data_IF_231106273036
#
_entry.id   IF_231106273036
#
_cell.length_a   1.000
_cell.length_b   1.000
_cell.length_c   1.000
_cell.angle_alpha   90.00
_cell.angle_beta   90.00
_cell.angle_gamma   90.00
#
_symmetry.space_group_name_H-M   'P 1'
#
loop_
_entity.id
_entity.type
_entity.pdbx_description
1 polymer ?
#
# COMPACT_ATOMS: atom_id res chain seq x y z
N UNK A 1 26.46 1.80 -57.44
CA UNK A 1 25.84 0.85 -57.25
C UNK A 1 26.74 -0.26 -58.51
N UNK A 2 27.26 -1.40 -57.27
CA UNK A 2 26.39 -2.66 -57.25
C UNK A 2 26.50 -3.04 -55.43
N UNK A 3 25.12 -3.86 -54.98
CA UNK A 3 24.87 -4.31 -53.48
C UNK A 3 25.79 -5.19 -52.92
N UNK A 4 25.63 -5.13 -51.28
CA UNK A 4 26.55 -5.81 -50.68
C UNK A 4 24.74 -7.11 -50.25
N UNK A 5 25.22 -8.48 -50.08
CA UNK A 5 24.78 -9.26 -50.29
C UNK A 5 24.00 -9.68 -48.72
N UNK A 6 22.66 -10.30 -49.13
CA UNK A 6 21.47 -11.04 -48.27
C UNK A 6 21.69 -11.19 -46.72
N UNK A 7 20.55 -10.99 -46.18
CA UNK A 7 19.60 -11.26 -44.31
C UNK A 7 19.96 -12.93 -44.43
N UNK A 8 19.09 -13.47 -43.19
CA UNK A 8 18.78 -12.62 -42.48
C UNK A 8 19.13 -13.05 -40.95
N UNK A 9 18.52 -11.85 -40.03
CA UNK A 9 17.99 -12.20 -38.34
C UNK A 9 17.27 -11.21 -37.96
N UNK A 10 16.30 -11.88 -37.11
CA UNK A 10 14.49 -11.26 -36.96
C UNK A 10 15.12 -10.24 -36.50
N UNK A 11 13.60 -9.73 -35.43
CA UNK A 11 13.55 -8.68 -34.77
C UNK A 11 13.98 -9.21 -33.51
N UNK A 12 15.34 -8.65 -33.10
CA UNK A 12 15.93 -8.94 -31.69
C UNK A 12 14.62 -8.10 -30.89
N UNK A 13 13.57 -8.82 -30.28
CA UNK A 13 12.88 -8.20 -29.39
C UNK A 13 13.63 -8.86 -28.17
N UNK A 14 14.24 -7.72 -27.24
CA UNK A 14 14.76 -7.87 -25.72
C UNK A 14 12.93 -7.40 -25.19
N UNK A 15 12.78 -8.83 -25.78
CA UNK A 15 11.36 -9.29 -24.35
C UNK A 15 12.23 -9.36 -23.13
N UNK A 16 11.75 -8.07 -22.25
CA UNK A 16 12.54 -8.10 -21.28
C UNK A 16 12.50 -6.61 -20.51
N UNK A 17 11.14 -5.91 -20.52
CA UNK A 17 10.54 -4.80 -20.33
C UNK A 17 10.33 -5.80 -18.51
N UNK A 18 11.08 -5.81 -17.77
CA UNK A 18 10.36 -6.34 -15.99
C UNK A 18 9.22 -5.68 -16.30
N UNK A 19 8.26 -6.27 -16.03
CA UNK A 19 6.78 -5.57 -16.11
C UNK A 19 7.17 -4.52 -14.73
N UNK A 20 7.23 -3.35 -14.88
CA UNK A 20 7.66 -2.28 -13.90
C UNK A 20 6.33 -2.64 -12.93
N UNK A 21 6.96 -2.92 -11.44
CA UNK A 21 6.30 -3.16 -10.83
C UNK A 21 5.25 -2.31 -10.03
N UNK A 22 5.16 -0.73 -10.58
CA UNK A 22 4.45 0.15 -11.08
C UNK A 22 2.94 -0.22 -11.20
N UNK A 23 2.19 -0.61 -10.23
CA UNK A 23 0.73 -1.09 -10.38
C UNK A 23 0.47 -2.62 -10.35
N UNK A 24 1.49 -3.70 -9.08
CA UNK A 24 0.93 -4.65 -8.74
C UNK A 24 0.11 -4.78 -7.77
N UNK A 25 -0.97 -5.62 -7.83
CA UNK A 25 -2.00 -5.59 -6.43
C UNK A 25 -0.92 -5.93 -5.69
N UNK A 26 -1.18 -5.50 -4.39
CA UNK A 26 -1.33 -5.97 -3.06
C UNK A 26 -1.17 -7.60 -2.84
N UNK A 27 -0.22 -8.46 -2.20
CA UNK A 27 -0.55 -9.65 -1.80
C UNK A 27 -1.80 -9.85 -0.73
N UNK A 28 -1.72 -8.85 0.10
CA UNK A 28 -2.18 -8.71 1.10
C UNK A 28 -3.66 -7.50 1.36
N UNK A 29 -4.70 -7.26 1.32
CA UNK A 29 -5.45 -6.46 1.76
C UNK A 29 -6.50 -6.67 2.73
N UNK A 30 -6.77 -5.69 3.55
CA UNK A 30 -7.94 -5.32 4.34
C UNK A 30 -8.72 -3.73 4.15
N UNK A 31 -10.20 -3.49 3.88
CA UNK A 31 -10.58 -2.21 4.21
C UNK A 31 -11.44 -2.11 4.58
N UNK A 32 -11.69 -1.20 5.49
CA UNK A 32 -13.25 -0.94 6.24
C UNK A 32 -13.58 0.30 5.64
N UNK A 33 -14.91 0.74 5.59
CA UNK A 33 -15.03 2.26 5.13
C UNK A 33 -15.92 2.94 6.63
N UNK A 34 -15.89 4.02 6.72
CA UNK A 34 -16.58 4.66 7.88
C UNK A 34 -17.38 6.12 7.81
N UNK A 35 -18.46 5.85 8.40
CA UNK A 35 -19.66 7.26 8.09
C UNK A 35 -19.32 8.45 8.07
N UNK A 36 -18.09 8.81 9.38
CA UNK A 36 -17.54 9.63 9.69
C UNK A 36 -16.05 9.79 9.91
N UNK A 37 -15.75 11.03 10.01
CA UNK A 37 -14.27 11.16 9.95
C UNK A 37 -13.57 11.41 11.38
N UNK A 38 -13.87 11.47 12.40
CA UNK A 38 -13.54 11.02 13.28
C UNK A 38 -13.19 9.54 13.50
N UNK A 39 -13.89 8.54 13.70
CA UNK A 39 -13.77 7.19 13.93
C UNK A 39 -12.52 6.79 12.60
N UNK A 40 -12.61 7.40 11.28
CA UNK A 40 -11.75 7.06 10.34
C UNK A 40 -10.44 7.35 10.79
N UNK A 41 -10.07 8.56 11.13
CA UNK A 41 -9.29 8.96 12.15
C UNK A 41 -8.74 7.90 13.24
N UNK A 42 -9.52 7.32 13.99
CA UNK A 42 -8.86 7.10 15.43
C UNK A 42 -8.50 5.38 14.95
N UNK A 43 -9.60 4.80 14.15
CA UNK A 43 -9.04 3.46 13.62
C UNK A 43 -7.58 4.12 12.74
N UNK A 44 -7.65 4.54 11.16
CA UNK A 44 -6.34 5.16 10.98
C UNK A 44 -5.31 4.83 12.39
N UNK A 45 -5.27 5.70 12.91
CA UNK A 45 -4.03 5.76 14.04
C UNK A 45 -4.03 4.41 14.66
N UNK A 46 -4.81 3.61 15.06
CA UNK A 46 -4.65 2.53 15.64
C UNK A 46 -4.06 1.34 14.95
N UNK A 47 -4.48 1.18 13.81
CA UNK A 47 -4.11 0.18 12.54
C UNK A 47 -2.24 0.84 12.38
N UNK A 48 -2.46 1.99 12.19
CA UNK A 48 -0.84 2.54 12.17
C UNK A 48 -0.07 2.28 13.37
N UNK A 49 -0.52 1.99 15.04
CA UNK A 49 0.06 1.65 15.73
C UNK A 49 0.62 0.17 15.63
N UNK A 50 -0.36 -0.28 15.66
CA UNK A 50 -0.02 -2.05 15.11
C UNK A 50 0.55 -2.16 14.29
N UNK A 51 0.85 -1.37 12.89
CA UNK A 51 1.96 -2.08 11.85
C UNK A 51 2.78 -1.82 12.12
N UNK A 52 3.08 -0.57 13.22
CA UNK A 52 4.83 0.45 13.54
C UNK A 52 4.67 -1.05 14.74
N UNK A 53 4.30 -1.17 15.82
CA UNK A 53 5.03 -2.42 16.54
C UNK A 53 5.37 -3.36 15.86
N UNK A 54 5.05 -3.79 14.74
CA UNK A 54 5.70 -5.01 14.11
C UNK A 54 6.28 -4.75 12.63
N UNK A 55 6.58 -3.33 12.72
CA UNK A 55 7.42 -2.33 11.33
C UNK A 55 8.99 -3.46 10.78
N UNK A 56 9.53 -4.20 11.82
CA UNK A 56 10.57 -5.28 11.90
C UNK A 56 10.41 -6.37 11.08
N UNK A 57 9.25 -6.93 11.47
CA UNK A 57 8.95 -8.06 10.74
C UNK A 57 7.78 -8.24 9.80
N UNK A 58 7.24 -7.26 9.07
CA UNK A 58 5.83 -7.15 8.60
C UNK A 58 5.84 -5.81 8.10
N UNK A 59 5.98 -6.64 6.15
CA UNK A 59 5.59 -5.01 5.44
C UNK A 59 4.48 -4.99 5.35
N UNK A 60 3.69 -3.96 6.16
CA UNK A 60 2.39 -3.55 5.85
C UNK A 60 2.54 -1.96 6.24
N UNK A 61 1.43 -1.48 5.04
CA UNK A 61 1.58 -0.14 5.80
C UNK A 61 -0.39 0.32 5.35
N UNK A 62 -0.92 1.22 6.67
CA UNK A 62 -2.16 1.61 6.54
C UNK A 62 -2.00 3.18 5.81
N UNK A 63 -3.06 3.31 4.93
CA UNK A 63 -3.62 4.75 4.44
C UNK A 63 -5.09 5.16 4.87
N UNK A 64 -5.21 6.06 5.21
CA UNK A 64 -6.55 6.60 5.39
C UNK A 64 -6.58 7.93 4.02
N UNK A 65 -7.94 7.29 3.33
CA UNK A 65 -8.39 8.51 2.57
C UNK A 65 -10.03 8.44 2.13
N UNK A 66 -10.61 9.38 1.49
CA UNK A 66 -11.89 9.51 1.09
C UNK A 66 -12.18 9.25 -0.49
N UNK A 67 -13.09 8.29 -0.80
CA UNK A 67 -13.74 7.58 -1.53
C UNK A 67 -15.54 8.05 -1.79
N UNK A 68 -15.65 8.61 -2.82
CA UNK A 68 -16.88 8.68 -3.01
C UNK A 68 -17.85 9.79 -1.63
N UNK A 69 -17.01 10.44 -1.46
CA UNK A 69 -17.68 10.99 -0.23
C UNK A 69 -17.53 10.20 1.18
N UNK A 70 -16.84 9.17 1.10
CA UNK A 70 -16.86 7.71 2.33
C UNK A 70 -15.47 7.77 2.59
N UNK A 71 -15.32 7.92 4.13
CA UNK A 71 -13.84 7.95 4.58
C UNK A 71 -13.61 6.30 4.75
N UNK A 72 -12.34 5.57 4.03
CA UNK A 72 -11.99 4.43 4.02
C UNK A 72 -10.74 4.30 4.87
N UNK A 73 -10.58 3.75 5.60
CA UNK A 73 -8.91 2.92 5.94
C UNK A 73 -8.55 1.36 5.29
N UNK A 74 -7.66 1.72 4.77
CA UNK A 74 -6.91 0.40 4.11
C UNK A 74 -6.00 0.19 4.51
N UNK A 75 -5.45 -1.07 4.68
CA UNK A 75 -4.10 -1.47 5.24
C UNK A 75 -3.54 -2.67 3.63
N UNK A 76 -2.57 -2.42 3.24
CA UNK A 76 -1.87 -3.35 2.44
C UNK A 76 -0.31 -3.39 2.60
N UNK A 77 0.07 -4.87 1.82
CA UNK A 77 1.19 -5.21 2.09
C UNK A 77 1.44 -6.78 1.48
N UNK A 78 2.31 -7.52 2.43
CA UNK A 78 2.50 -8.58 2.77
C UNK A 78 1.49 -9.24 3.69
N UNK A 79 0.81 -10.63 3.12
CA UNK A 79 0.27 -11.27 4.37
C UNK A 79 1.14 -11.57 5.72
N UNK A 80 0.05 -10.76 6.78
CA UNK A 80 0.84 -10.90 8.36
C UNK A 80 0.55 -12.32 9.03
N UNK A 81 1.21 -12.83 10.19
CA UNK A 81 0.83 -13.33 11.05
C UNK A 81 -0.83 -13.45 11.29
N UNK A 82 -1.26 -14.87 11.65
CA UNK A 82 -2.33 -14.88 11.82
C UNK A 82 -2.99 -14.23 13.14
N UNK A 83 -2.28 -14.02 14.29
CA UNK A 83 -2.25 -13.47 15.01
C UNK A 83 -2.45 -12.23 15.07
N UNK A 84 -1.81 -11.54 13.86
CA UNK A 84 -1.26 -9.89 13.68
C UNK A 84 -3.31 -9.72 12.75
N UNK A 85 -3.00 -10.19 11.62
CA UNK A 85 -4.28 -10.40 10.79
C UNK A 85 -5.42 -10.38 11.61
N UNK A 86 -5.94 -11.09 12.81
CA UNK A 86 -6.71 -10.88 13.57
C UNK A 86 -6.88 -9.79 14.24
N UNK A 87 -5.86 -9.14 14.88
CA UNK A 87 -5.77 -7.73 15.35
C UNK A 87 -5.94 -6.90 14.36
N UNK A 88 -5.47 -6.52 13.43
CA UNK A 88 -5.59 -5.42 12.35
C UNK A 88 -7.14 -5.85 12.07
N UNK A 89 -7.79 -6.63 11.65
CA UNK A 89 -9.04 -7.28 11.70
C UNK A 89 -10.09 -6.73 12.37
N UNK A 90 -9.59 -7.00 13.74
CA UNK A 90 -10.51 -6.44 14.82
C UNK A 90 -10.67 -5.07 15.00
N UNK A 91 -9.47 -4.13 14.30
CA UNK A 91 -8.94 -2.66 14.67
C UNK A 91 -10.29 -2.15 13.31
N UNK A 92 -10.12 -2.88 12.51
CA UNK A 92 -11.18 -2.22 11.18
C UNK A 92 -12.10 -2.82 11.42
N UNK A 93 -12.82 -3.30 12.67
CA UNK A 93 -13.85 -3.94 12.85
C UNK A 93 -15.11 -2.86 13.70
N UNK A 94 -14.41 -1.65 13.53
CA UNK A 94 -15.21 -0.48 14.43
C UNK A 94 -15.53 -0.05 12.78
N UNK A 95 -15.54 0.19 11.29
CA UNK A 95 -15.66 -0.01 10.43
C UNK A 95 -16.74 -0.77 9.77
N UNK A 96 -17.71 -0.86 8.39
CA UNK A 96 -17.83 -1.67 7.87
C UNK A 96 -17.13 -1.87 6.39
N UNK A 97 -16.48 -3.73 6.75
CA UNK A 97 -15.66 -4.41 5.50
C UNK A 97 -16.06 -3.56 3.80
N UNK A 98 -15.45 -3.15 3.31
CA UNK A 98 -15.24 -2.57 1.87
C UNK A 98 -14.24 -3.28 1.12
N UNK A 99 -14.92 -2.72 -0.04
CA UNK A 99 -14.41 -3.46 -1.81
C UNK A 99 -13.48 -2.15 -1.94
N UNK A 100 -11.71 -2.03 -2.08
CA UNK A 100 -11.30 -0.72 -3.01
C UNK A 100 -10.92 -1.48 -4.02
N UNK A 101 -11.56 -0.69 -5.27
CA UNK A 101 -10.88 -0.64 -6.53
C UNK A 101 -9.89 -1.37 -7.02
N UNK A 102 -9.81 -2.07 -7.92
CA UNK A 102 -8.04 -2.34 -8.40
C UNK A 102 -7.10 -1.36 -8.41
N UNK A 103 -7.33 0.05 -8.99
CA UNK A 103 -6.47 1.28 -9.60
C UNK A 103 -6.41 1.59 -8.12
N UNK A 104 -7.00 1.60 -7.05
CA UNK A 104 -6.81 2.66 -5.56
C UNK A 104 -5.67 1.44 -5.45
N UNK A 105 -6.16 0.02 -5.15
CA UNK A 105 -5.23 -0.83 -4.30
C UNK A 105 -3.99 -0.93 -5.14
N UNK A 106 -3.40 -0.83 -6.67
CA UNK A 106 -2.42 -0.83 -7.23
C UNK A 106 -1.61 0.56 -6.93
N UNK A 107 -2.28 1.79 -7.03
CA UNK A 107 -2.00 3.32 -6.67
C UNK A 107 -1.19 3.05 -5.08
N UNK A 108 -1.65 2.50 -4.13
CA UNK A 108 -1.65 2.39 -2.73
C UNK A 108 -0.22 1.61 -2.51
N UNK A 109 0.07 -0.13 -3.20
CA UNK A 109 0.96 -0.60 -3.46
C UNK A 109 2.07 -0.17 -3.91
N UNK A 110 2.11 0.72 -5.15
CA UNK A 110 3.24 1.75 -5.88
C UNK A 110 3.58 2.35 -4.33
N UNK A 111 2.62 3.30 -4.05
CA UNK A 111 3.15 3.88 -2.79
C UNK A 111 4.15 3.27 -1.86
N UNK A 112 3.83 2.08 -1.29
CA UNK A 112 4.40 1.47 -0.28
C UNK A 112 5.93 1.08 -0.90
N UNK A 113 5.66 0.63 -2.47
CA UNK A 113 6.81 -0.06 -3.15
C UNK A 113 8.26 1.28 -3.25
N UNK A 114 7.23 2.42 -3.55
CA UNK A 114 8.45 3.58 -3.90
C UNK A 114 8.69 3.60 -2.18
N UNK A 115 8.26 4.37 -1.31
CA UNK A 115 8.72 4.38 0.04
C UNK A 115 9.40 3.58 0.81
N UNK A 116 9.53 2.21 0.99
CA UNK A 116 10.31 1.18 1.39
C UNK A 116 11.84 1.68 0.20
N UNK A 117 11.93 1.48 -1.30
CA UNK A 117 13.06 2.51 -1.58
C UNK A 117 13.57 3.59 -0.98
N UNK A 118 12.93 3.99 -0.70
CA UNK A 118 13.39 5.61 0.15
C UNK A 118 14.53 5.46 1.06
N UNK A 119 14.51 4.70 1.90
CA UNK A 119 15.07 4.24 3.00
C UNK A 119 14.44 4.71 4.41
N UNK A 120 15.01 4.24 5.06
CA UNK A 120 13.75 3.87 6.79
C UNK A 120 13.08 5.42 6.92
N UNK A 121 11.97 5.22 6.90
CA UNK A 121 11.07 6.38 7.08
C UNK A 121 11.53 7.33 8.27
N UNK A 122 12.40 7.86 7.65
CA UNK A 122 12.89 9.47 8.33
C UNK A 122 11.34 10.42 8.95
N UNK A 123 11.34 10.23 9.84
CA UNK A 123 10.66 11.39 10.78
C UNK A 123 9.85 12.57 9.91
N UNK A 124 8.57 12.12 10.19
CA UNK A 124 7.22 12.90 9.92
C UNK A 124 5.88 12.74 10.79
N UNK A 125 5.79 12.07 11.47
CA UNK A 125 4.42 11.62 11.92
C UNK A 125 4.41 12.56 12.91
N UNK A 126 4.35 13.77 12.84
CA UNK A 126 3.73 14.99 13.91
C UNK A 126 2.67 14.13 14.72
N UNK A 127 3.23 13.59 15.95
CA UNK A 127 1.76 13.21 16.82
C UNK A 127 1.26 14.21 17.32
N UNK A 128 -0.14 14.60 17.54
CA UNK A 128 -0.96 15.66 17.76
C UNK A 128 -0.73 15.01 19.42
N UNK A 129 0.06 16.00 20.12
CA UNK A 129 -0.01 15.41 21.44
C UNK A 129 1.54 15.98 22.19
N UNK A 130 2.68 16.64 21.85
CA UNK A 130 4.04 17.09 22.04
C UNK A 130 4.29 18.79 22.00
N UNK A 131 3.74 19.29 23.03
CA UNK A 131 4.37 20.19 23.16
C UNK A 131 5.90 20.55 23.01
N UNK A 132 6.43 21.29 22.31
CA UNK A 132 7.78 21.75 22.52
C UNK A 132 8.13 22.71 23.21
N UNK A 133 8.25 22.21 24.61
CA UNK A 133 8.33 23.68 25.14
C UNK A 133 10.08 23.57 25.39
#
# INVERSE_FOLDING_TARGET
MPQPELRPAGPRSPEGGTPSQEGALPRYHQAARFAGEELAEVTYFAAQDVVFAHAGDVDLSAYRFQLNRVDHVVIVGEPPPADLHDELRSVLAAGEPAVIPEGVLRLLNARRTAATKAGPWVEGHCRPGKRLT
#
